data_IF_210374167557
#
_entry.id   IF_210374167557
#
_cell.length_a   1.000
_cell.length_b   1.000
_cell.length_c   1.000
_cell.angle_alpha   90.00
_cell.angle_beta   90.00
_cell.angle_gamma   90.00
#
_symmetry.space_group_name_H-M   'P 1'
#
loop_
_entity.id
_entity.type
_entity.pdbx_description
1 polymer ?
#
# COMPACT_ATOMS: atom_id res chain seq x y z
N UNK A 1 -31.54 2.10 59.49
CA UNK A 1 -30.00 2.83 59.42
C UNK A 1 -30.28 2.19 58.06
N UNK A 2 -30.82 2.25 56.80
CA UNK A 2 -30.34 3.72 55.92
C UNK A 2 -28.61 3.18 55.25
N UNK A 3 -28.62 3.55 54.01
CA UNK A 3 -27.63 3.47 53.20
C UNK A 3 -26.57 2.17 52.72
N UNK A 4 -26.30 2.49 51.53
CA UNK A 4 -26.06 2.29 50.34
C UNK A 4 -26.40 1.27 49.42
N UNK A 5 -27.03 1.77 48.37
CA UNK A 5 -27.01 0.98 47.33
C UNK A 5 -26.30 1.63 46.39
N UNK A 6 -24.73 0.73 46.23
CA UNK A 6 -23.96 0.88 44.68
C UNK A 6 -24.52 0.61 43.79
N UNK A 7 -24.93 1.87 43.11
CA UNK A 7 -25.16 1.70 41.24
C UNK A 7 -23.24 1.62 40.63
N UNK A 8 -23.31 0.81 40.14
CA UNK A 8 -22.42 0.90 39.06
C UNK A 8 -23.00 1.44 37.88
N UNK A 9 -22.09 2.68 38.09
CA UNK A 9 -22.23 3.95 37.17
C UNK A 9 -20.91 3.19 36.17
N UNK A 10 -21.54 2.11 35.32
CA UNK A 10 -20.76 2.09 34.21
C UNK A 10 -20.55 3.18 33.22
N UNK A 11 -19.63 3.44 33.32
CA UNK A 11 -19.02 4.41 32.18
C UNK A 11 -19.51 3.58 30.87
N UNK A 12 -20.44 4.37 30.54
CA UNK A 12 -20.35 3.65 28.90
C UNK A 12 -18.92 4.13 28.13
N UNK A 13 -17.58 3.34 28.24
CA UNK A 13 -16.81 3.37 27.59
C UNK A 13 -17.30 3.92 26.20
N UNK A 14 -16.62 5.04 25.56
CA UNK A 14 -17.31 5.17 24.04
C UNK A 14 -16.81 4.30 23.20
N UNK A 15 -18.19 3.79 22.73
CA UNK A 15 -17.57 2.43 21.76
C UNK A 15 -16.46 2.35 20.73
N UNK A 16 -15.31 1.93 21.39
CA UNK A 16 -14.50 1.11 20.19
C UNK A 16 -14.46 0.38 19.54
N UNK A 17 -14.00 1.03 18.05
CA UNK A 17 -14.02 0.30 16.44
C UNK A 17 -12.57 -0.43 15.93
N UNK A 18 -12.85 -0.91 15.29
CA UNK A 18 -11.21 -2.12 15.00
C UNK A 18 -11.57 -2.60 14.11
N UNK A 19 -11.34 -2.71 12.67
CA UNK A 19 -11.54 -3.45 12.06
C UNK A 19 -10.74 -3.30 10.60
N UNK A 20 -10.22 -3.70 9.32
CA UNK A 20 -10.04 -3.52 8.27
C UNK A 20 -10.61 -3.12 6.86
N UNK A 21 -10.34 -2.11 6.70
CA UNK A 21 -10.36 -1.79 5.50
C UNK A 21 -9.25 -1.73 3.94
N UNK A 22 -9.90 -2.43 2.70
CA UNK A 22 -8.90 -2.48 1.85
C UNK A 22 -8.89 -1.41 0.86
N UNK A 23 -8.13 -0.57 0.37
CA UNK A 23 -7.90 0.18 -0.77
C UNK A 23 -7.97 -0.71 -2.11
N UNK A 24 -8.62 -1.00 -3.29
CA UNK A 24 -8.80 -1.50 -4.52
C UNK A 24 -8.77 -0.53 -5.71
N UNK A 25 -8.54 -0.89 -7.13
CA UNK A 25 -8.59 -0.17 -7.97
C UNK A 25 -7.24 -0.13 -8.91
N UNK A 26 -7.74 0.66 -10.19
CA UNK A 26 -6.62 -0.28 -11.57
C UNK A 26 -5.21 0.39 -10.69
N UNK A 27 -3.81 0.18 -11.09
CA UNK A 27 -2.92 0.73 -10.93
C UNK A 27 -2.32 1.87 -11.00
N UNK A 28 -1.79 2.44 -10.28
CA UNK A 28 -1.61 3.84 -10.29
C UNK A 28 -3.00 4.86 -9.84
N UNK A 29 -3.81 4.07 -9.57
CA UNK A 29 -5.17 4.87 -8.75
C UNK A 29 -4.79 5.80 -7.69
N UNK A 30 -3.29 5.72 -6.95
CA UNK A 30 -3.28 6.51 -5.62
C UNK A 30 -3.52 5.51 -4.46
N UNK A 31 -3.90 4.56 -4.27
CA UNK A 31 -4.20 3.57 -3.22
C UNK A 31 -2.72 3.70 -2.66
N UNK A 32 -1.70 3.30 -2.72
CA UNK A 32 -0.91 3.36 -1.35
C UNK A 32 -0.10 4.95 -0.98
N UNK A 33 -0.43 5.44 -2.04
CA UNK A 33 -0.24 7.35 -1.49
C UNK A 33 -1.30 7.87 -0.76
N UNK A 34 -2.44 6.88 -0.60
CA UNK A 34 -4.29 7.48 0.06
C UNK A 34 -3.61 7.11 1.15
N UNK A 35 -2.79 5.48 1.56
CA UNK A 35 -2.75 4.57 2.67
C UNK A 35 -1.37 5.54 3.64
N UNK A 36 -0.68 5.97 3.05
CA UNK A 36 0.34 6.73 3.41
C UNK A 36 -0.17 7.84 4.24
N UNK A 37 -1.10 8.62 3.45
CA UNK A 37 -1.34 9.81 3.81
C UNK A 37 -3.37 9.66 4.85
N UNK A 38 -2.94 8.57 5.46
CA UNK A 38 -4.15 8.07 6.10
C UNK A 38 -3.52 7.80 7.58
N UNK A 39 -2.16 7.16 7.23
CA UNK A 39 -1.52 6.61 8.40
C UNK A 39 -0.73 8.09 8.89
N UNK A 40 -0.54 9.06 7.80
CA UNK A 40 0.57 10.15 8.45
C UNK A 40 1.87 9.27 8.04
N UNK A 41 2.19 8.35 7.77
CA UNK A 41 4.00 8.19 7.43
C UNK A 41 3.85 7.15 6.27
N UNK A 42 4.90 7.15 5.96
CA UNK A 42 5.17 5.86 4.62
C UNK A 42 5.47 4.60 5.16
N UNK A 43 4.31 3.43 4.92
CA UNK A 43 4.36 2.96 4.87
C UNK A 43 4.19 1.39 3.68
N UNK A 44 3.84 2.42 3.07
CA UNK A 44 3.79 1.33 1.37
C UNK A 44 4.82 2.42 0.70
N UNK A 45 5.41 2.01 -0.93
CA UNK A 45 5.91 2.31 -1.40
C UNK A 45 5.05 2.38 -2.66
N UNK A 46 5.48 4.18 -3.56
CA UNK A 46 5.06 4.78 -4.22
C UNK A 46 5.37 4.58 -6.08
N UNK A 47 4.58 4.71 -6.72
CA UNK A 47 5.73 4.85 -8.10
C UNK A 47 4.78 4.86 -9.14
N UNK A 48 4.84 6.01 -10.74
CA UNK A 48 4.01 5.21 -11.71
C UNK A 48 4.10 4.66 -12.45
N UNK A 49 4.65 3.44 -11.69
CA UNK A 49 4.79 2.33 -12.78
C UNK A 49 3.37 1.15 -12.21
N UNK A 50 3.10 0.57 -13.21
CA UNK A 50 2.34 -0.45 -13.11
C UNK A 50 2.65 -1.38 -11.95
N UNK A 51 1.77 -2.33 -10.86
CA UNK A 51 2.29 -3.33 -10.52
C UNK A 51 3.09 -2.98 -9.02
N UNK A 52 2.96 -1.65 -8.82
CA UNK A 52 4.09 -1.27 -7.98
C UNK A 52 3.83 -1.67 -6.93
N UNK A 53 2.60 -2.23 -5.66
CA UNK A 53 2.35 -2.72 -4.84
C UNK A 53 2.50 -4.12 -5.34
N UNK A 54 3.24 -5.08 -4.69
CA UNK A 54 3.26 -6.87 -4.77
C UNK A 54 2.91 -7.09 -3.53
N UNK A 55 2.90 -6.59 -2.24
CA UNK A 55 3.09 -7.21 -0.92
C UNK A 55 1.80 -6.69 -0.18
N UNK A 56 0.73 -7.55 0.18
CA UNK A 56 -0.37 -6.39 0.97
C UNK A 56 0.87 -5.98 1.91
N UNK A 57 0.41 -4.39 2.12
CA UNK A 57 0.38 -4.29 3.19
C UNK A 57 -0.31 -3.30 4.24
N UNK A 58 -0.63 -3.51 5.44
CA UNK A 58 -1.17 -3.28 6.50
C UNK A 58 -0.77 -2.03 6.85
N UNK A 59 -0.95 -0.60 6.99
CA UNK A 59 -1.54 0.86 7.27
C UNK A 59 -2.14 0.32 8.99
N UNK A 60 -1.57 1.00 9.45
CA UNK A 60 -2.34 1.41 10.87
C UNK A 60 -2.58 2.41 11.22
N UNK A 61 -4.46 2.70 11.27
CA UNK A 61 -4.69 4.38 11.54
C UNK A 61 -5.26 3.98 13.11
N UNK A 62 -4.41 4.93 14.17
CA UNK A 62 -4.82 4.90 15.11
C UNK A 62 -5.44 6.09 15.91
N UNK A 63 -6.85 6.34 16.81
CA UNK A 63 -7.61 6.96 16.91
C UNK A 63 -7.66 6.85 18.37
N UNK A 64 -8.38 7.58 19.36
CA UNK A 64 -8.55 7.52 20.78
C UNK A 64 -10.37 6.05 20.61
N UNK A 65 -10.88 6.37 19.37
CA UNK A 65 -12.36 5.59 19.74
C UNK A 65 -12.11 4.92 18.54
N UNK A 66 -11.29 4.69 17.70
CA UNK A 66 -11.07 3.30 16.77
C UNK A 66 -9.42 2.70 16.00
N UNK A 67 -9.29 1.80 15.61
CA UNK A 67 -8.42 1.25 14.82
C UNK A 67 -8.77 0.74 13.77
N UNK A 68 -8.47 1.90 12.85
CA UNK A 68 -8.07 1.44 11.03
C UNK A 68 -7.61 0.88 10.42
N UNK A 69 -7.51 -0.31 10.43
CA UNK A 69 -6.46 -1.26 9.65
C UNK A 69 -6.38 -1.43 8.29
N UNK A 70 -5.60 -0.44 7.15
CA UNK A 70 -5.52 0.10 5.59
C UNK A 70 -5.16 -1.06 5.01
N UNK A 71 -5.69 -2.06 4.51
CA UNK A 71 -4.64 -3.32 3.23
C UNK A 71 -4.45 -2.55 2.13
N UNK A 72 -3.46 -2.03 1.79
CA UNK A 72 -3.13 -1.34 0.90
C UNK A 72 -2.68 -3.05 -0.42
N UNK A 73 -3.82 -3.55 -1.44
CA UNK A 73 -3.60 -4.61 -2.27
C UNK A 73 -2.81 -4.22 -3.39
N UNK A 74 -2.09 -5.23 -4.01
CA UNK A 74 -1.65 -4.87 -5.55
C UNK A 74 -3.23 -4.12 -6.71
N UNK A 75 -2.54 -3.76 -7.77
CA UNK A 75 -3.46 -3.42 -8.67
C UNK A 75 -3.78 -4.40 -9.11
N UNK A 76 -5.33 -4.82 -9.29
CA UNK A 76 -6.31 -5.72 -10.14
C UNK A 76 -6.08 -5.84 -11.74
N UNK A 77 -5.29 -6.84 -12.40
CA UNK A 77 -5.57 -6.87 -13.95
C UNK A 77 -5.70 -7.50 -14.73
N UNK A 78 -5.46 -7.85 -15.46
CA UNK A 78 -5.60 -9.14 -16.31
C UNK A 78 -4.27 -9.94 -16.34
N UNK A 79 -4.26 -10.99 -15.49
CA UNK A 79 -2.85 -11.46 -15.13
C UNK A 79 -2.14 -11.91 -16.85
N UNK A 80 -0.68 -11.64 -17.03
CA UNK A 80 0.56 -12.69 -18.07
C UNK A 80 1.33 -13.56 -17.60
N UNK A 81 1.02 -13.70 -16.08
CA UNK A 81 2.10 -14.19 -15.56
C UNK A 81 2.23 -15.01 -14.36
N UNK A 82 2.35 -15.83 -14.07
CA UNK A 82 2.56 -16.67 -12.29
C UNK A 82 2.31 -15.15 -11.06
N UNK A 83 3.43 -14.25 -10.90
CA UNK A 83 3.10 -13.49 -10.44
C UNK A 83 2.05 -12.24 -10.37
N UNK A 84 1.23 -12.71 -11.42
CA UNK A 84 0.27 -11.57 -11.67
C UNK A 84 -1.03 -12.49 -11.43
N UNK A 85 -0.85 -13.40 -11.26
CA UNK A 85 -2.32 -14.77 -10.73
C UNK A 85 -2.33 -14.98 -9.00
N UNK A 86 -0.78 -14.86 -8.62
CA UNK A 86 -0.71 -15.05 -7.55
C UNK A 86 -0.94 -13.64 -6.54
N UNK A 87 -0.79 -11.99 -7.75
CA UNK A 87 -1.02 -10.93 -6.95
C UNK A 87 -2.63 -10.55 -7.15
N UNK A 88 -3.44 -11.43 -7.62
CA UNK A 88 -4.99 -10.99 -7.93
C UNK A 88 -5.51 -11.94 -6.96
N UNK A 89 -4.73 -13.33 -6.75
CA UNK A 89 -5.58 -14.45 -5.86
C UNK A 89 -5.41 -13.92 -4.14
N UNK A 90 -4.24 -13.43 -3.63
CA UNK A 90 -4.08 -12.15 -2.98
C UNK A 90 -5.09 -11.17 -2.87
N UNK A 91 -5.81 -9.98 -3.63
CA UNK A 91 -6.41 -9.30 -3.88
C UNK A 91 -7.87 -9.47 -3.69
N UNK A 92 -8.29 -10.89 -4.23
CA UNK A 92 -9.57 -11.50 -4.34
C UNK A 92 -9.59 -12.69 -2.46
N UNK A 93 -8.67 -12.76 -2.07
CA UNK A 93 -8.51 -13.09 -0.66
C UNK A 93 -8.78 -12.12 0.78
N UNK A 94 -8.38 -11.32 0.35
CA UNK A 94 -8.46 -9.85 1.26
C UNK A 94 -9.47 -9.11 0.58
N UNK A 95 -10.50 -8.70 0.03
CA UNK A 95 -11.73 -8.53 -0.65
C UNK A 95 -12.95 -9.60 0.51
N UNK A 96 -12.25 -10.90 0.69
CA UNK A 96 -13.21 -11.51 1.90
C UNK A 96 -13.51 -11.24 3.12
N UNK A 97 -12.07 -10.85 3.45
CA UNK A 97 -11.62 -10.97 4.82
C UNK A 97 -12.05 -9.26 5.41
N UNK A 98 -12.28 -8.63 5.02
CA UNK A 98 -12.05 -6.80 4.77
C UNK A 98 -13.74 -6.33 5.62
N UNK A 99 -13.48 -5.83 6.13
CA UNK A 99 -15.04 -5.29 6.61
C UNK A 99 -15.48 -3.90 5.80
N UNK A 100 -14.49 -3.26 5.17
CA UNK A 100 -15.05 -2.31 4.26
C UNK A 100 -13.78 -2.60 2.77
N UNK A 101 -14.73 -2.00 1.86
CA UNK A 101 -13.92 -2.17 0.23
C UNK A 101 -13.69 -0.58 -0.09
N UNK A 102 -12.58 -0.05 0.23
CA UNK A 102 -12.48 1.33 -0.57
C UNK A 102 -12.20 1.37 -2.26
N UNK A 103 -12.98 1.47 -3.26
CA UNK A 103 -12.51 1.07 -4.66
C UNK A 103 -12.20 2.87 -5.16
N UNK A 104 -10.87 3.09 -5.34
CA UNK A 104 -9.97 4.60 -5.79
C UNK A 104 -10.19 4.49 -7.24
N UNK A 105 -10.73 5.13 -7.73
CA UNK A 105 -10.90 6.22 -9.13
C UNK A 105 -10.37 7.61 -8.95
N UNK A 106 -9.49 7.72 -10.27
CA UNK A 106 -8.94 9.26 -9.75
C UNK A 106 -9.38 9.78 -10.59
N UNK A 107 -9.67 11.20 -10.48
CA UNK A 107 -10.48 12.43 -10.75
C UNK A 107 -10.23 12.78 -12.75
N UNK A 108 -8.65 12.64 -12.47
CA UNK A 108 -7.83 12.54 -13.58
C UNK A 108 -7.91 11.78 -14.98
N UNK A 109 -9.01 10.64 -14.16
CA UNK A 109 -9.04 9.71 -15.81
C UNK A 109 -10.17 9.88 -15.98
N UNK A 110 -11.25 8.93 -17.15
CA UNK A 110 -12.35 8.63 -17.58
C UNK A 110 -12.53 7.43 -16.74
N UNK A 111 -13.37 7.05 -16.51
CA UNK A 111 -13.76 5.45 -15.75
C UNK A 111 -13.70 4.21 -17.25
N UNK A 112 -12.52 3.87 -17.36
CA UNK A 112 -12.26 2.87 -18.10
C UNK A 112 -12.90 0.96 -17.82
N UNK A 113 -12.51 0.39 -19.42
CA UNK A 113 -12.51 -1.02 -19.14
C UNK A 113 -12.09 -1.75 -17.68
N UNK A 114 -10.91 -1.14 -16.84
CA UNK A 114 -10.44 -1.85 -16.50
C UNK A 114 -11.31 -1.21 -14.94
N UNK A 115 -11.66 -0.33 -14.57
CA UNK A 115 -12.27 0.32 -13.64
C UNK A 115 -13.35 -0.46 -13.76
N UNK A 116 -14.35 -0.61 -14.29
CA UNK A 116 -15.37 -1.58 -14.99
C UNK A 116 -15.18 -2.70 -14.53
N UNK A 117 -14.38 -3.86 -14.75
CA UNK A 117 -13.71 -5.01 -14.45
C UNK A 117 -13.88 -4.89 -12.74
N UNK A 118 -13.05 -3.81 -11.98
CA UNK A 118 -12.88 -4.39 -10.78
C UNK A 118 -14.61 -4.09 -10.01
N UNK A 119 -15.12 -2.75 -10.57
CA UNK A 119 -16.74 -2.82 -10.14
C UNK A 119 -17.31 -3.94 -10.32
N UNK A 120 -17.59 -4.73 -11.50
CA UNK A 120 -18.05 -6.03 -11.75
C UNK A 120 -17.76 -7.08 -10.82
N UNK A 121 -16.58 -7.71 -10.31
CA UNK A 121 -15.95 -7.98 -9.35
C UNK A 121 -16.64 -7.51 -7.92
N UNK A 122 -16.77 -6.09 -7.51
CA UNK A 122 -16.92 -5.97 -6.25
C UNK A 122 -18.35 -5.81 -6.17
N UNK A 123 -19.42 -5.67 -7.58
CA UNK A 123 -20.80 -6.54 -7.21
C UNK A 123 -21.23 -7.40 -6.83
N UNK A 124 -20.46 -8.25 -7.31
CA UNK A 124 -20.51 -9.66 -6.84
C UNK A 124 -20.34 -9.93 -4.93
N UNK A 125 -19.58 -9.13 -4.72
CA UNK A 125 -19.73 -8.80 -2.68
C UNK A 125 -21.06 -8.59 -2.22
N UNK A 126 -21.92 -9.02 -1.64
CA UNK A 126 -22.76 -8.49 -1.38
C UNK A 126 -22.96 -8.15 0.36
N UNK A 127 -22.08 -8.54 1.24
CA UNK A 127 -21.93 -8.55 2.41
C UNK A 127 -21.25 -7.13 2.79
N UNK A 128 -19.95 -6.88 2.08
CA UNK A 128 -18.59 -5.96 2.47
C UNK A 128 -19.21 -4.18 2.20
N UNK A 129 -19.87 -3.44 2.88
CA UNK A 129 -19.81 -2.03 2.32
C UNK A 129 -18.53 -1.50 1.52
N UNK A 130 -19.16 -0.38 0.37
CA UNK A 130 -18.49 -0.20 -0.54
C UNK A 130 -18.01 1.23 -0.02
N UNK A 131 -17.15 2.08 -0.36
CA UNK A 131 -16.85 3.39 -0.45
C UNK A 131 -15.86 3.63 -1.63
N UNK A 132 -16.83 4.50 -3.00
CA UNK A 132 -15.72 4.66 -3.93
C UNK A 132 -15.29 6.16 -3.43
N UNK A 133 -13.88 6.21 -3.65
CA UNK A 133 -12.64 7.21 -3.32
C UNK A 133 -12.23 7.54 -4.41
N UNK A 134 -12.94 9.36 -4.88
CA UNK A 134 -12.29 9.89 -5.82
C UNK A 134 -11.09 10.53 -5.83
N UNK A 135 -9.49 9.83 -6.36
CA UNK A 135 -8.75 10.55 -5.81
C UNK A 135 -8.15 11.59 -7.04
N UNK A 136 -6.72 12.22 -6.29
CA UNK A 136 -6.18 12.42 -7.13
C UNK A 136 -7.37 14.22 -7.79
N UNK A 137 -7.80 14.62 -6.52
CA UNK A 137 -8.93 15.66 -6.46
C UNK A 137 -8.14 17.16 -7.08
N UNK A 138 -6.67 17.27 -6.79
CA UNK A 138 -5.94 18.33 -6.88
C UNK A 138 -5.47 18.33 -8.89
N UNK A 139 -5.72 17.46 -9.27
CA UNK A 139 -5.49 17.48 -11.03
C UNK A 139 -6.36 18.03 -11.57
N UNK A 140 -7.69 18.33 -11.14
CA UNK A 140 -9.05 18.41 -11.90
C UNK A 140 -9.35 19.98 -11.56
N UNK A 141 -10.53 20.60 -12.20
CA UNK A 141 -11.40 21.85 -11.60
C UNK A 141 -12.39 21.06 -11.04
N UNK A 142 -13.42 21.88 -10.81
CA UNK A 142 -14.82 21.28 -9.70
C UNK A 142 -15.34 20.96 -10.88
N UNK A 143 -16.05 21.65 -12.64
CA UNK A 143 -16.64 20.62 -13.25
C UNK A 143 -16.20 19.69 -13.53
N UNK A 144 -14.92 19.02 -14.06
CA UNK A 144 -14.37 17.86 -14.18
C UNK A 144 -14.63 16.75 -12.88
N UNK A 145 -14.57 17.00 -12.23
CA UNK A 145 -14.62 16.97 -10.81
C UNK A 145 -16.14 16.20 -10.07
N UNK A 146 -17.32 17.49 -10.82
CA UNK A 146 -18.66 17.17 -10.59
C UNK A 146 -19.37 15.65 -11.69
N UNK A 147 -18.51 16.00 -12.77
CA UNK A 147 -18.61 14.83 -14.18
C UNK A 147 -18.31 13.75 -13.71
N UNK A 148 -16.70 13.75 -12.83
CA UNK A 148 -16.82 12.21 -12.54
C UNK A 148 -17.40 11.58 -10.86
N UNK A 149 -17.81 12.41 -10.47
CA UNK A 149 -18.81 12.34 -9.12
C UNK A 149 -20.27 11.61 -9.81
N UNK A 150 -21.06 12.50 -10.43
CA UNK A 150 -21.95 11.44 -11.62
C UNK A 150 -21.77 10.44 -11.89
N UNK A 151 -20.61 10.26 -13.11
CA UNK A 151 -20.25 8.68 -13.84
C UNK A 151 -20.15 7.69 -12.80
N UNK A 152 -19.61 7.98 -11.29
CA UNK A 152 -19.33 7.06 -10.44
C UNK A 152 -20.52 6.15 -9.89
N UNK A 153 -21.60 7.43 -9.24
CA UNK A 153 -22.78 7.23 -9.04
C UNK A 153 -23.42 6.28 -10.52
N UNK A 154 -23.78 6.56 -11.66
CA UNK A 154 -24.05 5.89 -12.51
C UNK A 154 -23.55 4.70 -12.53
N UNK A 155 -22.34 4.54 -12.43
CA UNK A 155 -21.59 2.99 -12.42
C UNK A 155 -22.32 2.08 -11.62
N UNK A 156 -22.24 2.83 -9.95
CA UNK A 156 -22.83 2.32 -9.17
C UNK A 156 -24.22 1.54 -9.23
N UNK A 157 -25.02 2.28 -10.09
CA UNK A 157 -26.49 1.71 -10.63
C UNK A 157 -26.33 0.95 -11.21
N UNK A 158 -25.78 1.27 -12.60
CA UNK A 158 -25.61 0.17 -13.60
C UNK A 158 -25.35 -1.18 -13.25
N UNK A 159 -24.58 -1.21 -12.35
CA UNK A 159 -23.73 -2.90 -11.76
C UNK A 159 -24.44 -3.07 -10.74
N UNK A 160 -25.75 -2.47 -9.99
CA UNK A 160 -25.92 -2.88 -8.73
C UNK A 160 -25.14 -2.72 -7.50
N UNK A 161 -24.38 -1.51 -7.66
CA UNK A 161 -23.31 -1.74 -6.38
C UNK A 161 -24.06 -0.14 -5.73
N UNK A 162 -24.65 -0.39 -4.50
CA UNK A 162 -24.92 0.54 -3.70
C UNK A 162 -23.71 1.55 -3.01
N UNK A 163 -22.95 2.49 -2.80
CA UNK A 163 -21.91 3.10 -2.53
C UNK A 163 -22.50 3.52 -0.89
N UNK A 164 -21.66 2.70 0.04
CA UNK A 164 -21.64 4.09 1.52
C UNK A 164 -21.93 5.20 1.53
N UNK A 165 -20.16 5.34 0.53
CA UNK A 165 -20.34 7.05 0.61
C UNK A 165 -19.90 7.06 -1.09
N UNK A 166 -19.16 8.54 -1.35
CA UNK A 166 -19.00 8.98 -2.52
C UNK A 166 -17.89 9.95 -2.12
N UNK A 167 -16.59 9.41 -2.15
CA UNK A 167 -15.68 10.33 -1.01
C UNK A 167 -14.80 10.93 -2.27
N UNK A 168 -14.58 12.50 -2.20
CA UNK A 168 -13.41 12.64 -2.89
C UNK A 168 -12.43 13.35 -2.49
N UNK A 169 -11.00 12.96 -2.68
CA UNK A 169 -9.78 13.00 -1.67
C UNK A 169 -8.08 13.28 -2.94
N UNK A 170 -7.61 14.03 -1.83
CA UNK A 170 -6.08 14.36 -2.61
C UNK A 170 -5.33 14.38 -1.30
N UNK A 171 -4.89 13.03 -1.56
CA UNK A 171 -3.62 12.53 -0.45
C UNK A 171 -2.87 13.44 -0.63
N UNK A 172 -1.81 13.60 -1.67
CA UNK A 172 -1.24 14.80 -2.09
C UNK A 172 -1.09 16.31 -1.70
N UNK A 173 -2.17 16.89 -1.39
CA UNK A 173 -2.26 18.03 -0.87
C UNK A 173 -3.43 18.16 0.35
N UNK A 174 -3.57 16.90 1.21
CA UNK A 174 -4.17 16.62 2.83
C UNK A 174 -5.77 17.15 1.83
N UNK A 175 -6.20 17.56 1.56
CA UNK A 175 -7.55 17.65 1.32
C UNK A 175 -8.61 16.31 1.66
N UNK A 176 -9.40 16.33 2.39
CA UNK A 176 -10.38 15.26 2.75
C UNK A 176 -10.01 13.58 3.26
N UNK A 177 -8.95 13.98 3.44
CA UNK A 177 -8.37 12.25 4.30
C UNK A 177 -8.69 11.83 5.31
N UNK A 178 -8.97 13.17 6.17
CA UNK A 178 -9.42 12.76 7.71
C UNK A 178 -10.82 12.58 7.74
N UNK A 179 -11.56 13.09 6.74
CA UNK A 179 -12.90 12.83 6.16
C UNK A 179 -13.12 11.58 6.08
N UNK A 180 -12.21 10.92 4.67
CA UNK A 180 -12.03 9.32 4.88
C UNK A 180 -12.20 8.53 6.05
N UNK A 181 -11.05 8.83 6.40
CA UNK A 181 -10.96 7.78 8.07
C UNK A 181 -12.49 7.91 9.09
N UNK A 182 -13.25 9.32 9.50
CA UNK A 182 -14.04 9.51 9.52
C UNK A 182 -15.32 8.81 8.96
N UNK A 183 -15.76 8.51 7.93
CA UNK A 183 -16.40 7.83 7.30
C UNK A 183 -16.30 6.00 6.84
N UNK A 184 -14.84 5.75 7.19
CA UNK A 184 -14.94 4.62 7.08
C UNK A 184 -15.22 4.17 8.53
N UNK A 185 -14.44 4.76 9.46
CA UNK A 185 -14.46 4.28 10.72
C UNK A 185 -16.14 3.86 11.34
N UNK A 186 -16.94 4.40 11.04
CA UNK A 186 -18.65 3.79 11.03
C UNK A 186 -19.10 2.66 10.71
N UNK A 187 -18.23 2.52 9.60
CA UNK A 187 -18.54 1.03 9.08
C UNK A 187 -17.31 -0.46 9.31
N UNK A 188 -16.90 -0.16 10.50
CA UNK A 188 -16.16 -1.25 10.88
C UNK A 188 -17.14 -1.20 12.60
N UNK A 189 -16.71 -3.08 12.74
CA UNK A 189 -17.08 -3.97 13.78
C UNK A 189 -16.81 -2.99 15.03
N UNK A 190 -17.94 -2.63 16.07
CA UNK A 190 -16.94 -2.79 17.61
C UNK A 190 -16.33 -3.74 18.03
N UNK A 191 -15.23 -3.25 18.60
CA UNK A 191 -13.78 -4.17 18.83
C UNK A 191 -13.06 -3.58 19.83
N UNK A 192 -11.94 -4.05 20.74
CA UNK A 192 -10.84 -3.39 21.07
C UNK A 192 -9.43 -3.40 19.58
N UNK A 193 -8.68 -2.73 20.24
CA UNK A 193 -7.67 -2.44 19.20
C UNK A 193 -7.13 -3.90 18.97
N UNK A 194 -6.69 -3.95 17.66
CA UNK A 194 -6.19 -4.99 16.88
C UNK A 194 -4.37 -5.27 16.95
N UNK A 195 -3.80 -4.04 17.20
CA UNK A 195 -2.83 -4.03 16.86
C UNK A 195 -2.12 -3.42 18.32
N UNK A 196 -1.24 -3.41 18.96
CA UNK A 196 -0.24 -2.55 20.15
C UNK A 196 -0.29 -0.86 19.48
N UNK A 197 -0.55 -0.14 20.64
CA UNK A 197 -0.68 1.59 19.75
C UNK A 197 1.12 1.56 19.66
N UNK A 198 0.81 2.69 18.26
CA UNK A 198 2.32 3.41 17.98
C UNK A 198 2.59 1.95 16.56
N UNK A 199 2.08 0.94 16.43
CA UNK A 199 2.47 0.35 15.34
C UNK A 199 1.94 0.98 14.14
N UNK A 200 2.71 1.43 13.25
CA UNK A 200 2.08 2.08 12.01
C UNK A 200 2.01 1.00 10.76
N UNK A 201 2.59 -0.64 11.05
CA UNK A 201 2.84 -1.51 9.81
C UNK A 201 2.93 -2.68 11.04
N UNK A 202 2.15 -4.00 10.53
CA UNK A 202 2.97 -5.07 10.58
C UNK A 202 4.20 -5.61 9.78
N UNK A 203 4.68 -5.34 8.81
CA UNK A 203 5.30 -5.48 7.92
C UNK A 203 6.83 -5.49 8.61
N UNK A 204 7.56 -6.58 8.20
CA UNK A 204 9.44 -6.43 9.23
C UNK A 204 9.83 -5.74 8.47
N UNK A 205 10.58 -4.80 9.28
CA UNK A 205 11.81 -4.28 8.77
C UNK A 205 12.54 -3.89 7.18
N UNK A 206 13.14 -5.49 7.27
CA UNK A 206 13.88 -6.15 6.01
C UNK A 206 12.53 -5.78 4.76
N UNK A 207 11.97 -6.11 5.02
CA UNK A 207 10.67 -5.98 3.69
C UNK A 207 10.61 -4.59 3.37
N UNK A 208 10.12 -3.61 4.47
CA UNK A 208 10.17 -2.23 3.93
C UNK A 208 11.33 -1.84 3.66
N UNK A 209 12.70 -2.20 4.23
CA UNK A 209 14.04 -1.84 2.91
C UNK A 209 14.17 -2.53 2.11
N UNK A 210 13.46 -3.56 1.69
CA UNK A 210 13.57 -4.26 0.28
C UNK A 210 12.93 -3.31 -0.68
N UNK A 211 11.77 -3.16 -0.08
CA UNK A 211 10.40 -2.57 -0.91
C UNK A 211 11.01 -1.01 -1.01
N UNK A 212 11.73 0.15 -0.22
CA UNK A 212 12.34 1.23 -0.79
C UNK A 212 13.29 1.25 -1.52
N UNK A 213 14.44 -0.12 -1.22
CA UNK A 213 14.75 0.31 -2.50
C UNK A 213 14.48 -0.42 -4.01
N UNK A 214 13.33 -1.15 -4.35
CA UNK A 214 12.60 -1.25 -5.10
C UNK A 214 12.50 0.02 -5.76
N UNK A 215 11.69 0.32 -4.95
CA UNK A 215 11.20 2.19 -5.05
C UNK A 215 11.87 2.78 -6.10
N UNK A 216 13.09 2.95 -5.64
CA UNK A 216 14.36 3.97 -5.37
C UNK A 216 14.64 3.52 -7.21
N UNK A 217 15.33 1.78 -7.11
CA UNK A 217 15.07 1.00 -8.73
C UNK A 217 14.51 0.70 -9.99
N UNK A 218 13.04 1.13 -9.12
CA UNK A 218 11.90 1.20 -10.27
C UNK A 218 12.08 2.97 -10.86
N UNK A 219 12.39 3.99 -10.49
CA UNK A 219 12.44 5.37 -10.82
C UNK A 219 13.45 5.53 -12.02
N UNK A 220 12.69 5.54 -12.98
CA UNK A 220 13.85 6.01 -14.47
C UNK A 220 13.86 4.83 -15.43
N UNK A 221 13.53 3.58 -14.96
CA UNK A 221 13.63 2.44 -15.73
C UNK A 221 12.11 2.47 -16.75
N UNK A 222 12.27 1.87 -17.81
CA UNK A 222 10.56 1.88 -18.84
C UNK A 222 11.15 0.77 -19.31
N UNK A 223 9.73 0.25 -20.41
CA UNK A 223 9.23 -0.51 -21.14
C UNK A 223 9.43 -2.18 -19.77
N UNK A 224 9.93 -3.33 -20.37
CA UNK A 224 9.85 -4.60 -18.82
C UNK A 224 10.09 -4.63 -17.83
N UNK A 225 11.51 -3.33 -17.77
CA UNK A 225 12.29 -3.80 -16.69
C UNK A 225 11.71 -3.53 -15.36
N UNK A 226 10.60 -2.55 -15.47
CA UNK A 226 10.22 -2.31 -13.83
C UNK A 226 9.30 -3.80 -13.25
N UNK A 227 8.94 -4.37 -14.23
CA UNK A 227 8.13 -5.61 -13.81
C UNK A 227 9.07 -6.78 -13.39
N UNK A 228 10.38 -6.75 -14.15
CA UNK A 228 11.13 -7.99 -13.88
C UNK A 228 12.50 -7.38 -12.26
N UNK A 229 11.95 -6.18 -11.81
CA UNK A 229 13.05 -6.23 -10.77
C UNK A 229 12.27 -6.77 -9.41
N UNK A 230 12.76 -7.67 -8.83
CA UNK A 230 12.80 -7.74 -7.18
C UNK A 230 13.85 -7.31 -6.38
N UNK A 231 13.35 -7.02 -5.20
CA UNK A 231 14.75 -6.69 -4.29
C UNK A 231 14.64 -8.04 -2.47
N UNK A 232 15.77 -8.63 -1.93
CA UNK A 232 15.76 -9.33 -1.00
C UNK A 232 16.60 -8.45 -0.27
N UNK A 233 16.56 -8.13 1.18
CA UNK A 233 17.39 -8.11 2.40
C UNK A 233 17.90 -9.43 2.48
N UNK A 234 18.85 -9.68 1.92
CA UNK A 234 19.81 -11.13 2.86
C UNK A 234 20.07 -10.91 4.55
N UNK A 235 20.96 -9.64 4.29
CA UNK A 235 21.15 -9.33 5.81
C UNK A 235 20.83 -7.88 6.75
N UNK A 236 20.41 -7.78 7.83
CA UNK A 236 20.43 -6.33 7.99
C UNK A 236 20.75 -6.42 9.51
N UNK A 237 22.35 -6.29 9.55
CA UNK A 237 23.02 -6.23 10.63
C UNK A 237 23.97 -4.89 11.70
N UNK A 238 23.83 -4.38 12.88
CA UNK A 238 24.79 -3.40 13.83
C UNK A 238 26.51 -4.21 13.37
N UNK A 239 26.42 -2.99 12.98
CA UNK A 239 28.28 -2.73 12.23
C UNK A 239 29.10 -2.96 13.58
N UNK A 240 29.74 -4.01 13.70
CA UNK A 240 30.36 -4.02 14.43
C UNK A 240 31.64 -3.23 14.59
N UNK A 241 32.35 -2.95 15.77
CA UNK A 241 33.13 -1.60 16.37
C UNK A 241 33.04 -0.28 15.88
N UNK A 242 31.80 -0.41 16.28
CA UNK A 242 31.09 1.26 16.42
C UNK A 242 30.72 1.74 17.59
N UNK A 243 30.92 2.89 18.26
CA UNK A 243 30.71 3.20 19.59
C UNK A 243 28.92 3.14 19.83
N UNK A 244 28.44 3.44 20.23
CA UNK A 244 26.89 3.54 20.68
C UNK A 244 26.50 4.81 20.21
N UNK A 245 27.07 5.72 20.89
CA UNK A 245 26.94 7.27 19.88
C UNK A 245 26.91 7.36 18.66
N UNK A 246 27.27 6.52 17.68
CA UNK A 246 27.26 6.56 16.32
C UNK A 246 27.44 5.19 15.70
N UNK A 247 26.05 4.67 15.86
CA UNK A 247 25.89 3.17 15.41
C UNK A 247 25.58 3.49 14.00
N UNK A 248 25.55 2.30 13.28
CA UNK A 248 26.12 2.07 11.97
C UNK A 248 25.13 0.90 11.49
N UNK A 249 23.76 0.21 10.86
CA UNK A 249 23.63 -0.70 10.66
C UNK A 249 24.26 -0.81 8.68
N UNK A 250 24.26 -2.30 8.54
CA UNK A 250 25.18 -3.02 7.71
C UNK A 250 23.85 -3.80 6.83
N UNK A 251 23.54 -2.96 5.91
CA UNK A 251 22.70 -3.51 4.99
C UNK A 251 23.14 -4.14 3.62
N UNK A 252 22.65 -5.91 2.95
CA UNK A 252 23.22 -6.14 2.31
C UNK A 252 21.63 -6.37 1.38
N UNK A 253 21.71 -6.33 0.31
CA UNK A 253 20.14 -6.46 -0.14
C UNK A 253 21.13 -6.98 -1.89
N UNK A 254 20.42 -7.68 -2.74
CA UNK A 254 20.07 -8.35 -3.36
C UNK A 254 18.86 -7.56 -4.85
N UNK A 255 19.28 -7.23 -5.34
CA UNK A 255 18.15 -6.72 -6.79
C UNK A 255 18.27 -7.37 -7.85
N UNK A 256 17.26 -8.10 -7.92
CA UNK A 256 17.13 -9.20 -8.65
C UNK A 256 16.70 -8.96 -10.20
N UNK A 257 17.36 -9.09 -11.82
CA UNK A 257 16.28 -9.17 -12.51
C UNK A 257 16.44 -10.39 -13.80
N UNK A 258 15.18 -10.76 -14.28
CA UNK A 258 15.17 -11.75 -15.39
C UNK A 258 16.25 -11.94 -16.51
N UNK A 259 16.74 -10.97 -17.20
CA UNK A 259 17.61 -11.12 -18.45
C UNK A 259 19.34 -10.27 -17.95
N UNK A 260 19.90 -11.20 -18.64
CA UNK A 260 21.26 -10.19 -18.35
C UNK A 260 21.32 -8.75 -19.20
N UNK A 261 20.66 -8.72 -20.11
CA UNK A 261 20.52 -7.67 -20.71
C UNK A 261 20.27 -5.77 -19.92
N UNK A 262 19.14 -6.62 -19.14
CA UNK A 262 18.56 -5.96 -17.91
C UNK A 262 19.68 -5.23 -16.71
N UNK A 263 20.84 -6.03 -16.94
CA UNK A 263 21.81 -6.08 -15.82
C UNK A 263 22.60 -4.11 -15.88
N UNK A 264 23.22 -4.07 -17.47
CA UNK A 264 23.24 -3.07 -18.02
C UNK A 264 22.73 -1.91 -17.76
N UNK A 265 21.73 -1.92 -17.86
CA UNK A 265 20.48 -0.51 -17.44
C UNK A 265 20.84 -0.29 -15.93
N UNK A 266 19.96 -1.54 -14.81
CA UNK A 266 20.41 -0.83 -13.51
C UNK A 266 21.22 -0.24 -13.19
N UNK A 267 22.45 -0.86 -13.40
CA UNK A 267 24.03 -0.99 -12.96
C UNK A 267 24.39 0.58 -13.73
N UNK A 268 23.50 1.06 -15.05
CA UNK A 268 23.92 2.14 -15.61
C UNK A 268 25.54 2.11 -16.05
N UNK A 269 26.00 3.24 -16.69
CA UNK A 269 27.24 3.44 -17.68
C UNK A 269 28.25 3.75 -15.67
N UNK A 270 29.56 3.12 -15.53
CA UNK A 270 30.51 3.24 -14.79
C UNK A 270 29.69 3.02 -13.09
N UNK A 271 28.46 2.26 -13.48
CA UNK A 271 27.61 2.30 -11.87
C UNK A 271 26.65 3.53 -11.44
N UNK A 272 26.95 4.34 -12.32
CA UNK A 272 26.14 5.50 -11.93
C UNK A 272 24.82 5.64 -11.70
N UNK A 273 23.93 4.57 -12.16
CA UNK A 273 22.39 4.16 -12.02
C UNK A 273 22.46 3.64 -10.64
N UNK A 274 23.11 2.70 -10.04
CA UNK A 274 23.23 1.79 -9.32
C UNK A 274 23.47 2.64 -7.60
N UNK A 275 24.58 3.48 -7.98
CA UNK A 275 24.70 4.59 -7.04
C UNK A 275 23.84 5.56 -7.13
N UNK A 276 22.73 6.04 -7.78
CA UNK A 276 21.73 7.02 -7.27
C UNK A 276 20.72 6.40 -6.48
N UNK A 277 20.23 4.87 -7.24
CA UNK A 277 19.32 3.94 -6.29
C UNK A 277 20.01 4.15 -5.03
N UNK A 278 21.20 3.31 -4.72
CA UNK A 278 21.63 3.45 -3.15
C UNK A 278 21.22 4.64 -2.12
N UNK A 279 22.05 5.79 -2.93
CA UNK A 279 21.48 7.11 -2.59
C UNK A 279 20.39 7.28 -1.94
N UNK A 280 19.24 7.45 -3.17
CA UNK A 280 17.73 7.36 -2.57
C UNK A 280 17.58 6.33 -1.63
N UNK A 281 17.33 4.94 -2.07
CA UNK A 281 17.25 4.02 -0.53
C UNK A 281 18.11 4.74 0.50
N UNK A 282 18.82 4.54 0.75
CA UNK A 282 19.44 5.19 1.81
C UNK A 282 19.24 6.01 3.05
N UNK A 283 18.94 6.95 1.99
CA UNK A 283 17.87 8.45 2.97
C UNK A 283 16.74 8.21 3.39
N UNK A 284 16.01 7.33 2.46
CA UNK A 284 14.28 6.74 2.93
C UNK A 284 14.68 5.30 4.19
N UNK A 285 15.66 4.59 4.13
CA UNK A 285 16.01 3.76 5.11
C UNK A 285 16.65 4.28 6.55
N UNK A 286 17.11 5.52 6.42
CA UNK A 286 17.69 5.76 7.57
C UNK A 286 16.65 6.73 7.94
N UNK A 287 15.70 7.24 7.42
CA UNK A 287 14.25 7.66 8.11
C UNK A 287 13.53 6.96 8.63
N UNK A 288 13.27 5.39 8.32
CA UNK A 288 12.50 4.60 8.81
C UNK A 288 13.05 4.21 9.66
N UNK A 289 14.57 3.71 9.97
CA UNK A 289 15.14 2.94 11.00
C UNK A 289 15.39 4.19 12.02
N UNK A 290 15.69 4.84 12.06
CA UNK A 290 15.90 6.37 12.83
C UNK A 290 17.52 6.21 13.08
N UNK A 291 18.41 5.44 12.12
CA UNK A 291 19.79 5.01 12.15
C UNK A 291 20.43 5.10 10.89
N UNK A 292 21.65 5.93 10.88
CA UNK A 292 22.74 5.71 9.57
C UNK A 292 22.94 4.01 9.06
N UNK A 293 22.85 4.14 7.78
CA UNK A 293 22.67 2.41 7.17
C UNK A 293 24.00 3.03 6.71
N UNK A 294 24.68 1.59 5.87
CA UNK A 294 25.44 1.34 4.64
C UNK A 294 24.98 0.58 3.96
N UNK A 295 23.91 0.83 2.81
CA UNK A 295 24.02 -0.11 2.13
C UNK A 295 24.55 -0.65 0.85
N UNK A 296 24.86 -1.98 0.66
CA UNK A 296 25.32 -2.73 -0.29
C UNK A 296 24.52 -3.61 -0.94
N UNK A 297 24.32 -3.21 -2.00
CA UNK A 297 23.61 -3.34 -3.33
C UNK A 297 24.16 -4.71 -4.73
N UNK A 298 23.17 -5.58 -4.14
CA UNK A 298 24.53 -6.43 -5.86
C UNK A 298 22.76 -6.57 -6.43
N UNK A 299 23.96 -6.66 -7.97
CA UNK A 299 22.76 -6.81 -9.06
C UNK A 299 22.66 -8.94 -9.63
N UNK A 300 21.95 -8.97 -9.42
CA UNK A 300 21.63 -10.59 -9.58
C UNK A 300 20.72 -10.96 -10.68
N UNK A 301 20.92 -12.09 -11.75
CA UNK A 301 20.24 -12.33 -12.34
C UNK A 301 19.30 -13.95 -12.00
N UNK A 302 18.03 -13.92 -12.00
CA UNK A 302 16.75 -14.73 -11.62
C UNK A 302 16.00 -14.78 -12.65
N UNK A 303 16.43 -15.71 -13.74
CA UNK A 303 16.07 -16.31 -14.90
C UNK A 303 14.33 -16.41 -15.05
N UNK A 304 13.62 -15.57 -15.97
CA UNK A 304 12.13 -15.50 -15.75
C UNK A 304 11.54 -16.11 -14.48
N UNK A 305 11.88 -15.46 -13.40
CA UNK A 305 11.80 -15.60 -11.90
C UNK A 305 9.90 -15.48 -11.62
N UNK A 306 9.15 -14.62 -13.04
CA UNK A 306 7.76 -14.09 -12.29
C UNK A 306 7.16 -15.45 -12.88
N UNK A 307 7.57 -16.73 -13.58
CA UNK A 307 6.80 -17.45 -14.35
C UNK A 307 7.57 -18.97 -13.41
N UNK A 308 7.94 -18.88 -12.41
CA UNK A 308 8.99 -19.91 -11.83
C UNK A 308 8.45 -20.29 -10.23
N UNK A 309 7.65 -20.92 -10.07
CA UNK A 309 6.85 -21.00 -8.55
C UNK A 309 7.94 -20.95 -7.34
N UNK A 310 9.30 -21.76 -7.55
CA UNK A 310 10.32 -22.08 -6.72
C UNK A 310 10.94 -20.43 -6.30
N UNK A 311 11.42 -19.75 -7.29
CA UNK A 311 11.75 -18.41 -7.40
C UNK A 311 10.89 -17.60 -6.92
N UNK A 312 9.59 -17.73 -6.91
CA UNK A 312 8.16 -16.83 -6.22
C UNK A 312 8.73 -16.80 -5.02
N UNK A 313 8.65 -18.24 -4.27
CA UNK A 313 8.75 -18.20 -2.95
C UNK A 313 10.07 -17.64 -2.60
N UNK A 314 11.12 -17.86 -2.95
CA UNK A 314 12.35 -17.38 -2.91
C UNK A 314 12.41 -16.06 -2.68
N UNK A 315 12.07 -15.29 -3.32
CA UNK A 315 11.85 -13.84 -3.47
C UNK A 315 10.96 -13.25 -2.77
N UNK A 316 9.60 -14.00 -1.91
CA UNK A 316 9.03 -13.42 -1.04
C UNK A 316 7.80 -13.17 -1.74
N UNK A 317 6.90 -14.12 -2.73
CA UNK A 317 5.99 -14.25 -3.44
C UNK A 317 5.00 -15.62 -3.58
#
# INVERSE_FOLDING_TARGET
MSVRTQSSEQSAEAAHRAGFACFVGRPNAGKSTLTNALVGQKVAITSNRPQTTRHTVRGIVHRPDAQLILVDTPGLHKPRTLLGERLNDVVRTTWAEVDVIGFCLPADQKIGPGDRFIAKELAGIRKTPKVAIVTKTDLVDGKALAEQLIAIDQLGKELGIEWAEIVPVSATAGRQVDLLADLLIPLLPEGPALYPEGDLTDEPEQVMVAELIREAALEGVRDELPHSIAVVVEEMLPREDRPEDKPLLDIHANVFIERPSQKGIIIGPKGKRLKEVGIKSRKQIEALLGTPVFLDLHVKVAKDWQRDPKQLRRLGF
#
